data_IF_004475984341
#
_entry.id   IF_004475984341
#
_cell.length_a   1.000
_cell.length_b   1.000
_cell.length_c   1.000
_cell.angle_alpha   90.00
_cell.angle_beta   90.00
_cell.angle_gamma   90.00
#
_symmetry.space_group_name_H-M   'P 1'
#
loop_
_entity.id
_entity.type
_entity.pdbx_description
1 polymer ?
#
# COMPACT_ATOMS: atom_id res chain seq x y z
N UNK A 1 16.50 29.78 3.82
CA UNK A 1 15.47 28.41 3.52
C UNK A 1 15.03 28.43 4.80
N UNK A 2 13.76 28.59 5.25
CA UNK A 2 13.16 28.06 6.60
C UNK A 2 12.85 26.61 6.66
N UNK A 3 13.29 26.14 7.41
CA UNK A 3 13.49 24.90 8.21
C UNK A 3 11.92 24.51 7.97
N UNK A 4 10.80 25.16 8.48
CA UNK A 4 9.77 24.83 8.14
C UNK A 4 8.58 24.90 7.01
N UNK A 5 9.79 25.57 6.26
CA UNK A 5 9.29 24.91 4.73
C UNK A 5 9.62 23.80 3.68
N UNK A 6 10.23 23.38 4.75
CA UNK A 6 10.56 21.49 4.42
C UNK A 6 10.35 20.65 4.75
N UNK A 7 9.35 20.95 5.87
CA UNK A 7 8.84 19.95 6.69
C UNK A 7 7.76 19.13 5.73
N UNK A 8 6.95 19.64 4.72
CA UNK A 8 5.65 19.47 3.78
C UNK A 8 6.95 18.16 2.53
N UNK A 9 7.60 18.44 2.52
CA UNK A 9 8.45 17.66 1.48
C UNK A 9 9.36 16.62 2.43
N UNK A 10 9.61 16.75 2.91
CA UNK A 10 10.71 15.51 4.24
C UNK A 10 9.24 15.08 4.42
N UNK A 11 8.20 15.50 4.97
CA UNK A 11 6.91 14.13 4.59
C UNK A 11 6.58 13.37 4.35
N UNK A 12 6.27 14.07 2.83
CA UNK A 12 5.74 13.37 1.77
C UNK A 12 7.02 12.54 1.00
N UNK A 13 8.23 12.77 0.52
CA UNK A 13 9.36 11.96 0.58
C UNK A 13 9.27 10.68 0.99
N UNK A 14 9.40 10.80 2.57
CA UNK A 14 9.37 9.90 3.80
C UNK A 14 7.96 8.23 3.75
N UNK A 15 7.22 9.18 3.27
CA UNK A 15 5.84 8.18 2.85
C UNK A 15 5.69 7.88 1.56
N UNK A 16 6.39 8.51 0.41
CA UNK A 16 6.43 7.94 -0.55
C UNK A 16 7.82 7.02 -0.76
N UNK A 17 8.93 6.91 -0.07
CA UNK A 17 9.70 5.62 0.28
C UNK A 17 9.21 4.65 1.11
N UNK A 18 8.87 4.64 1.94
CA UNK A 18 7.33 3.85 2.37
C UNK A 18 6.58 3.18 1.12
N UNK A 19 5.83 3.82 0.24
CA UNK A 19 5.29 3.12 -0.67
C UNK A 19 5.91 2.30 -1.95
N UNK A 20 7.29 3.13 -1.46
CA UNK A 20 8.41 2.60 -3.31
C UNK A 20 8.55 1.10 -2.04
N UNK A 21 9.02 0.90 -1.03
CA UNK A 21 9.81 0.12 -0.73
C UNK A 21 8.28 -1.23 -0.46
N UNK A 22 6.98 -0.89 -0.31
CA UNK A 22 5.88 -1.46 -0.80
C UNK A 22 5.88 -2.50 -2.12
N UNK A 23 6.02 -1.53 -2.98
CA UNK A 23 6.14 -2.10 -4.79
C UNK A 23 7.53 -2.59 -4.50
N UNK A 24 8.72 -2.40 -3.92
CA UNK A 24 10.09 -3.02 -4.12
C UNK A 24 9.48 -4.57 -3.70
N UNK A 25 9.06 -4.78 -3.02
CA UNK A 25 8.97 -5.85 -2.11
C UNK A 25 7.74 -7.20 -3.01
N UNK A 26 6.69 -6.62 -3.84
CA UNK A 26 5.81 -7.19 -4.91
C UNK A 26 6.78 -7.58 -6.37
N UNK A 27 7.49 -6.04 -6.10
CA UNK A 27 8.60 -6.18 -7.12
C UNK A 27 9.31 -7.51 -7.04
N UNK A 28 9.35 -8.18 -6.35
CA UNK A 28 10.89 -8.91 -5.62
C UNK A 28 10.55 -10.65 -6.59
N UNK A 29 8.73 -10.78 -6.34
CA UNK A 29 8.54 -11.61 -7.01
C UNK A 29 8.01 -11.65 -8.55
N UNK A 30 8.27 -10.70 -9.02
CA UNK A 30 7.73 -10.73 -10.81
C UNK A 30 6.36 -9.83 -10.74
N UNK A 31 5.97 -9.30 -9.85
CA UNK A 31 4.70 -8.64 -9.66
C UNK A 31 5.09 -7.17 -9.70
N UNK A 32 4.25 -6.61 -11.01
CA UNK A 32 4.94 -4.77 -11.02
C UNK A 32 3.24 -4.23 -10.83
N UNK A 33 2.86 -4.23 -9.48
CA UNK A 33 1.21 -3.49 -9.56
C UNK A 33 1.20 -1.94 -9.61
N UNK A 34 0.48 -1.77 -10.31
CA UNK A 34 0.16 -0.05 -10.55
C UNK A 34 -1.04 0.34 -9.62
N UNK A 35 -1.28 -0.62 -8.99
CA UNK A 35 -2.94 -0.45 -7.88
C UNK A 35 -2.51 0.46 -6.55
N UNK A 36 -0.92 0.93 -6.43
CA UNK A 36 0.02 1.29 -5.48
C UNK A 36 -1.34 2.67 -4.63
N UNK A 37 -1.27 3.38 -5.55
CA UNK A 37 -2.32 4.99 -5.23
C UNK A 37 -3.42 3.81 -4.41
N UNK A 38 -3.86 3.05 -5.11
CA UNK A 38 -5.50 2.70 -4.18
C UNK A 38 -5.39 2.07 -3.13
N UNK A 39 -4.62 1.46 -3.09
CA UNK A 39 -4.14 0.74 -1.68
C UNK A 39 -3.87 1.35 -0.97
N UNK A 40 -3.01 3.25 -1.17
CA UNK A 40 -2.85 3.78 0.00
C UNK A 40 -4.15 4.62 0.45
N UNK A 41 -5.13 4.63 -1.13
CA UNK A 41 -6.35 5.12 -0.81
C UNK A 41 -6.96 4.31 -0.06
N UNK A 42 -7.19 3.11 0.32
CA UNK A 42 -7.97 1.89 0.97
C UNK A 42 -7.61 2.22 2.19
N UNK A 43 -6.08 2.41 2.63
CA UNK A 43 -5.13 2.62 4.05
C UNK A 43 -5.63 3.81 4.53
N UNK A 44 -5.80 4.94 3.34
CA UNK A 44 -6.19 5.88 4.12
C UNK A 44 -7.55 6.46 5.02
N UNK A 45 -8.51 5.81 3.60
CA UNK A 45 -9.80 5.74 4.10
C UNK A 45 -10.38 4.33 5.27
N UNK A 46 -9.83 3.31 5.11
CA UNK A 46 -9.68 2.69 6.84
C UNK A 46 -9.71 3.72 8.21
N UNK A 47 -7.79 4.54 7.64
CA UNK A 47 -7.52 5.11 8.96
C UNK A 47 -8.50 6.09 9.59
N UNK A 48 -9.01 7.19 8.29
CA UNK A 48 -9.45 8.04 8.39
C UNK A 48 -10.98 8.09 8.86
N UNK A 49 -11.65 6.51 9.01
CA UNK A 49 -12.96 5.91 9.08
C UNK A 49 -12.56 5.91 10.49
N UNK A 50 -11.90 5.11 11.13
CA UNK A 50 -11.20 4.47 12.69
C UNK A 50 -10.94 5.94 13.52
N UNK A 51 -10.42 6.90 12.91
CA UNK A 51 -10.16 8.29 13.60
C UNK A 51 -11.38 8.88 13.77
N UNK A 52 -11.72 9.72 12.50
CA UNK A 52 -12.85 10.36 12.53
C UNK A 52 -14.58 10.05 13.45
N UNK A 53 -15.13 8.57 13.00
CA UNK A 53 -16.23 8.41 13.57
C UNK A 53 -15.97 7.49 14.68
N UNK A 54 -14.77 6.31 14.49
CA UNK A 54 -14.75 5.96 16.09
C UNK A 54 -13.92 6.17 17.48
N UNK A 55 -12.94 7.38 16.68
CA UNK A 55 -12.62 8.36 17.76
C UNK A 55 -11.17 7.40 18.21
N UNK A 56 -10.75 6.83 17.25
CA UNK A 56 -9.61 5.93 17.46
C UNK A 56 -8.13 6.41 17.71
N UNK A 57 -6.93 6.39 18.58
CA UNK A 57 -5.93 7.10 18.36
C UNK A 57 -5.08 6.79 16.91
N UNK A 58 -4.31 6.71 16.28
CA UNK A 58 -3.54 7.27 15.00
C UNK A 58 -3.14 5.49 15.07
N UNK A 59 -2.13 4.99 15.78
CA UNK A 59 -1.39 4.03 16.19
C UNK A 59 -2.55 2.50 15.50
N UNK A 60 -3.60 2.83 16.61
CA UNK A 60 -4.34 1.41 15.92
C UNK A 60 -5.06 1.27 14.70
N UNK A 61 -5.13 2.62 14.13
CA UNK A 61 -5.97 3.11 12.95
C UNK A 61 -4.90 2.83 11.69
N UNK A 62 -3.93 3.13 11.83
CA UNK A 62 -2.74 2.65 10.91
C UNK A 62 -2.49 1.12 10.88
N UNK A 63 -2.47 0.46 11.88
CA UNK A 63 -2.08 -1.39 11.99
C UNK A 63 -3.18 -1.35 11.21
N UNK A 64 -4.65 -0.94 11.05
CA UNK A 64 -5.30 -2.02 10.64
C UNK A 64 -5.48 -1.60 9.05
N UNK A 65 -5.37 -0.29 8.92
CA UNK A 65 -5.24 0.82 7.13
C UNK A 65 -4.06 -0.59 7.12
N UNK A 66 -3.06 -1.10 7.49
CA UNK A 66 -2.26 -1.96 7.05
C UNK A 66 -2.79 -3.61 6.67
N UNK A 67 -3.70 -3.80 8.05
CA UNK A 67 -4.04 -4.83 7.75
C UNK A 67 -5.37 -5.30 6.15
N UNK A 68 -5.85 -3.80 6.67
CA UNK A 68 -6.70 -3.42 5.25
C UNK A 68 -5.93 -3.66 4.18
N UNK A 69 -4.95 -2.79 3.57
CA UNK A 69 -4.24 -3.39 2.39
C UNK A 69 -3.45 -4.32 1.89
N UNK A 70 -3.47 -5.22 3.12
CA UNK A 70 -2.63 -6.91 3.08
C UNK A 70 -3.80 -7.52 2.62
N UNK A 71 -5.07 -7.41 2.89
CA UNK A 71 -5.93 -8.22 2.50
C UNK A 71 -6.71 -7.73 1.16
N UNK A 72 -6.52 -6.04 0.84
CA UNK A 72 -7.09 -5.54 -0.79
C UNK A 72 -5.72 -6.58 -1.61
N UNK A 73 -4.29 -6.72 -1.35
CA UNK A 73 -3.31 -7.18 -1.67
C UNK A 73 -3.18 -9.05 -1.93
N UNK A 74 -3.57 -9.47 -0.64
CA UNK A 74 -4.31 -10.87 -0.71
C UNK A 74 -4.99 -11.48 -1.87
N UNK A 75 -6.28 -10.07 -2.02
CA UNK A 75 -7.44 -10.90 -3.15
C UNK A 75 -6.39 -10.43 -4.22
N UNK A 76 -6.10 -9.19 -4.62
CA UNK A 76 -5.32 -8.70 -5.84
C UNK A 76 -4.52 -9.91 -6.32
N UNK A 77 -3.47 -10.40 -5.61
CA UNK A 77 -2.71 -11.41 -5.64
C UNK A 77 -3.12 -12.67 -6.28
N UNK A 78 -4.34 -13.06 -5.52
CA UNK A 78 -5.04 -14.55 -5.67
C UNK A 78 -5.40 -14.44 -7.36
N UNK A 79 -6.35 -12.96 -7.82
CA UNK A 79 -6.61 -12.94 -8.80
C UNK A 79 -5.81 -13.07 -10.36
N UNK A 80 -4.66 -12.52 -9.76
CA UNK A 80 -3.48 -12.04 -11.08
C UNK A 80 -2.10 -13.41 -11.13
N UNK A 81 -2.67 -14.30 -10.44
CA UNK A 81 -1.70 -15.01 -10.25
C UNK A 81 -1.00 -16.00 -11.35
N UNK A 82 -2.07 -16.01 -12.33
CA UNK A 82 -2.08 -16.56 -13.61
C UNK A 82 -1.57 -15.62 -14.56
N UNK A 83 -1.53 -14.47 -14.34
CA UNK A 83 -1.80 -13.11 -15.44
C UNK A 83 0.18 -13.15 -15.70
N UNK A 84 0.41 -12.95 -17.04
CA UNK A 84 1.60 -11.95 -17.52
C UNK A 84 1.50 -11.27 -17.18
N UNK A 85 3.08 -10.07 -16.81
CA UNK A 85 3.27 -9.03 -16.64
C UNK A 85 2.43 -7.83 -16.51
N UNK A 86 2.56 -7.80 -18.07
CA UNK A 86 1.82 -6.69 -19.20
C UNK A 86 -0.05 -6.56 -18.33
N UNK A 87 -0.70 -8.19 -18.22
CA UNK A 87 -1.69 -8.16 -18.36
C UNK A 87 -1.89 -7.93 -16.57
N UNK A 88 -1.04 -8.26 -15.55
CA UNK A 88 -1.00 -7.95 -14.54
C UNK A 88 -1.17 -6.30 -14.16
N UNK A 89 -0.24 -5.48 -15.34
CA UNK A 89 -0.10 -4.48 -14.82
C UNK A 89 -1.47 -3.73 -15.16
N UNK A 90 -2.02 -3.85 -16.31
CA UNK A 90 -3.39 -3.73 -16.45
C UNK A 90 -4.47 -3.94 -15.77
N UNK A 91 -4.56 -5.08 -15.08
CA UNK A 91 -5.72 -5.13 -14.33
C UNK A 91 -5.28 -4.94 -13.03
N UNK A 92 -4.04 -4.42 -12.60
CA UNK A 92 -4.40 -3.61 -11.27
C UNK A 92 -4.85 -2.56 -11.21
N UNK A 93 -3.99 -1.56 -12.45
CA UNK A 93 -4.70 0.07 -12.83
C UNK A 93 -6.26 0.00 -13.00
N UNK A 94 -6.53 -1.32 -14.00
CA UNK A 94 -8.56 -1.05 -13.99
C UNK A 94 -8.48 -1.72 -12.44
N UNK A 95 -8.22 -1.81 -12.19
CA UNK A 95 -8.58 -2.08 -10.23
C UNK A 95 -8.57 -1.14 -9.42
N UNK A 96 -7.63 -0.35 -10.05
CA UNK A 96 -7.23 1.08 -9.15
C UNK A 96 -8.70 2.05 -9.30
N UNK A 97 -8.90 1.92 -10.70
CA UNK A 97 -9.95 2.90 -11.35
C UNK A 97 -11.17 2.51 -10.86
N UNK A 98 -11.71 0.71 -10.87
CA UNK A 98 -12.91 0.66 -10.40
C UNK A 98 -12.89 0.89 -8.86
N UNK A 99 -11.95 0.94 -7.78
CA UNK A 99 -11.75 1.48 -6.68
C UNK A 99 -12.52 3.20 -6.36
N UNK A 100 -12.02 3.82 -7.06
CA UNK A 100 -11.73 5.00 -7.29
C UNK A 100 -13.67 5.60 -7.70
N UNK A 101 -14.11 4.96 -8.48
CA UNK A 101 -15.60 5.31 -9.10
C UNK A 101 -16.39 4.53 -8.08
N UNK A 102 -15.64 3.31 -7.00
CA UNK A 102 -16.33 2.89 -6.05
C UNK A 102 -16.18 3.87 -4.89
N UNK A 103 -15.41 4.30 -4.28
CA UNK A 103 -15.31 5.45 -3.65
C UNK A 103 -16.57 6.91 -3.77
N UNK A 104 -15.86 7.09 -5.02
CA UNK A 104 -16.79 8.43 -5.48
C UNK A 104 -18.78 8.30 -5.44
N UNK A 105 -18.87 6.69 -5.50
CA UNK A 105 -20.43 6.36 -5.04
C UNK A 105 -20.73 5.94 -4.19
N UNK A 106 -19.88 6.10 -2.88
CA UNK A 106 -20.01 5.74 -1.50
C UNK A 106 -20.43 6.68 -0.48
N UNK A 107 -21.61 7.29 -0.70
CA UNK A 107 -21.51 8.40 0.24
C UNK A 107 -21.21 8.35 1.69
N UNK A 108 -21.03 7.26 2.35
CA UNK A 108 -20.49 6.61 3.43
C UNK A 108 -19.35 6.76 3.98
N UNK A 109 -18.40 7.58 2.76
CA UNK A 109 -16.86 7.60 3.26
C UNK A 109 -17.21 9.59 2.14
N UNK A 110 -17.67 9.82 2.08
CA UNK A 110 -17.93 11.05 1.61
C UNK A 110 -17.92 11.33 0.34
N UNK A 111 -18.59 9.96 -1.00
CA UNK A 111 -18.92 9.88 -2.04
C UNK A 111 -17.38 11.04 -2.71
N UNK A 112 -18.65 12.03 -3.92
CA UNK A 112 -18.16 13.14 -4.92
C UNK A 112 -17.51 14.28 -4.00
N UNK A 113 -17.93 14.38 -2.82
CA UNK A 113 -17.71 15.50 -2.00
C UNK A 113 -16.14 15.18 -1.12
N UNK A 114 -15.14 13.88 -1.04
CA UNK A 114 -14.41 13.91 -0.89
C UNK A 114 -14.69 13.56 1.06
N UNK A 115 -13.42 12.76 1.51
CA UNK A 115 -13.93 12.80 3.12
C UNK A 115 -12.91 13.76 3.76
N UNK A 116 -13.76 14.40 4.29
CA UNK A 116 -13.56 15.50 5.90
C UNK A 116 -13.31 15.52 6.80
N UNK A 117 -12.23 16.74 7.90
CA UNK A 117 -12.47 16.41 8.99
C UNK A 117 -11.82 15.59 9.67
N UNK A 118 -10.32 15.45 9.05
CA UNK A 118 -9.59 14.09 9.60
C UNK A 118 -8.59 15.40 10.13
N UNK A 119 -8.37 15.29 11.42
CA UNK A 119 -7.36 15.76 11.94
C UNK A 119 -5.74 15.61 11.84
N UNK A 120 -5.66 16.78 11.74
CA UNK A 120 -3.68 16.57 11.92
C UNK A 120 -2.80 16.06 12.76
N UNK A 121 -2.84 14.22 12.74
CA UNK A 121 -1.83 13.38 13.72
C UNK A 121 -0.69 13.50 13.10
N UNK A 122 -0.78 13.67 12.10
CA UNK A 122 0.73 13.30 11.37
C UNK A 122 1.59 13.93 11.43
N UNK A 123 2.96 13.48 11.92
CA UNK A 123 4.18 14.90 12.06
C UNK A 123 5.03 14.07 11.36
N UNK A 124 6.30 14.66 11.53
CA UNK A 124 7.43 14.37 10.99
C UNK A 124 8.01 12.74 11.50
N UNK A 125 7.70 12.87 12.84
CA UNK A 125 8.26 11.70 14.08
C UNK A 125 7.17 10.93 13.69
N UNK A 126 5.77 10.72 13.04
CA UNK A 126 5.18 9.26 12.65
C UNK A 126 5.59 9.01 11.44
N UNK A 127 6.02 10.29 10.09
CA UNK A 127 6.42 10.04 9.22
C UNK A 127 7.75 9.05 9.16
N UNK A 128 8.75 9.14 9.87
CA UNK A 128 10.49 8.95 10.37
C UNK A 128 9.69 7.43 10.71
N UNK A 129 8.70 6.79 11.75
CA UNK A 129 8.74 5.83 12.28
C UNK A 129 7.74 4.60 11.20
N UNK A 130 7.18 5.81 10.72
CA UNK A 130 6.57 4.76 9.48
C UNK A 130 7.41 4.04 8.40
N UNK A 131 8.68 5.20 7.80
CA UNK A 131 9.85 4.71 7.19
C UNK A 131 10.34 3.94 7.81
N UNK A 132 10.95 3.99 9.06
CA UNK A 132 12.13 2.78 9.58
C UNK A 132 11.33 1.26 9.55
N UNK A 133 9.78 1.67 10.06
CA UNK A 133 9.47 0.25 9.69
C UNK A 133 9.60 -0.25 8.59
N UNK A 134 8.79 0.30 7.59
CA UNK A 134 9.16 -0.19 5.97
C UNK A 134 10.48 -0.26 5.87
N UNK A 135 11.30 0.00 5.78
CA UNK A 135 12.67 -0.07 6.03
C UNK A 135 13.39 -1.73 6.07
N UNK A 136 12.82 -1.57 7.46
CA UNK A 136 12.96 -2.54 8.32
C UNK A 136 12.54 -3.84 8.03
N UNK A 137 10.92 -3.79 7.36
CA UNK A 137 10.30 -4.95 7.12
C UNK A 137 10.60 -5.54 6.10
N UNK A 138 11.42 -4.20 4.37
CA UNK A 138 11.96 -4.76 3.63
C UNK A 138 12.98 -5.03 3.67
N UNK A 139 14.26 -4.81 4.43
CA UNK A 139 15.49 -5.73 4.85
C UNK A 139 15.61 -6.91 4.92
N UNK A 140 14.37 -6.91 6.65
CA UNK A 140 14.73 -8.20 6.79
C UNK A 140 13.89 -9.12 5.90
N UNK A 141 12.89 -8.99 4.95
CA UNK A 141 11.93 -9.53 4.02
C UNK A 141 13.07 -10.25 3.01
N UNK A 142 14.14 -9.06 2.61
CA UNK A 142 15.13 -9.44 1.83
C UNK A 142 15.75 -10.93 1.82
N UNK A 143 16.41 -10.99 3.01
CA UNK A 143 17.59 -12.00 3.83
C UNK A 143 16.98 -13.09 4.03
N UNK A 144 15.50 -13.06 3.86
CA UNK A 144 14.59 -14.10 4.32
C UNK A 144 14.46 -15.13 3.27
N UNK A 145 13.63 -16.29 4.06
CA UNK A 145 13.41 -17.47 3.20
C UNK A 145 12.63 -17.29 1.71
N UNK A 146 11.46 -16.27 2.39
CA UNK A 146 11.05 -15.87 1.49
C UNK A 146 11.39 -14.59 0.24
N UNK A 147 12.19 -13.75 0.92
CA UNK A 147 12.62 -13.39 -0.41
C UNK A 147 13.79 -13.90 -1.05
N UNK A 148 14.55 -14.89 -0.78
CA UNK A 148 15.11 -15.92 -1.92
C UNK A 148 14.22 -16.59 -2.46
N UNK A 149 13.51 -17.18 -2.41
CA UNK A 149 12.23 -17.58 -2.71
C UNK A 149 11.69 -16.77 -3.80
N UNK A 150 11.34 -15.97 -3.83
CA UNK A 150 10.80 -14.11 -4.42
C UNK A 150 11.51 -14.17 -5.92
N UNK A 151 12.85 -14.24 -5.32
CA UNK A 151 13.53 -14.04 -6.57
C UNK A 151 13.63 -15.16 -7.60
N UNK A 152 14.01 -16.01 -6.89
CA UNK A 152 14.00 -17.58 -7.69
C UNK A 152 12.96 -17.84 -8.67
N UNK A 153 11.41 -17.22 -8.02
CA UNK A 153 9.99 -17.22 -8.70
C UNK A 153 9.83 -16.10 -9.72
N UNK A 154 10.77 -15.00 -9.65
CA UNK A 154 10.94 -13.87 -10.80
C UNK A 154 11.67 -14.30 -11.80
N UNK A 155 12.33 -14.96 -11.49
CA UNK A 155 13.82 -15.36 -12.58
C UNK A 155 13.07 -16.69 -13.59
N UNK A 156 12.89 -17.54 -12.81
CA UNK A 156 12.56 -18.70 -13.55
C UNK A 156 11.33 -19.33 -12.29
N UNK A 157 10.09 -18.94 -13.01
CA UNK A 157 8.60 -19.26 -12.24
C UNK A 157 9.05 -21.17 -12.17
N UNK A 158 9.34 -21.85 -13.50
CA UNK A 158 8.96 -23.19 -13.72
C UNK A 158 10.54 -24.43 -13.07
N UNK A 159 11.53 -23.27 -12.84
CA UNK A 159 12.57 -24.55 -12.17
C UNK A 159 12.25 -24.00 -10.57
N UNK A 160 11.80 -22.72 -10.33
CA UNK A 160 11.33 -22.44 -8.85
C UNK A 160 10.41 -23.58 -8.24
N UNK A 161 9.20 -24.19 -9.09
CA UNK A 161 8.56 -25.05 -9.24
C UNK A 161 8.82 -26.44 -8.62
N UNK A 162 10.25 -27.09 -9.36
CA UNK A 162 10.65 -28.17 -10.23
C UNK A 162 11.36 -28.07 -8.38
N UNK A 163 12.14 -27.41 -8.00
CA UNK A 163 12.62 -27.08 -6.72
C UNK A 163 11.36 -27.20 -5.29
N UNK A 164 10.33 -27.46 -5.44
CA UNK A 164 9.55 -27.22 -4.97
C UNK A 164 8.81 -25.89 -4.26
N UNK A 165 9.11 -24.89 -4.86
CA UNK A 165 8.64 -23.46 -4.40
C UNK A 165 7.23 -23.22 -4.79
N UNK A 166 6.43 -22.72 -3.56
CA UNK A 166 4.71 -22.80 -4.34
C UNK A 166 4.74 -21.40 -4.96
N UNK A 167 4.58 -21.34 -5.99
CA UNK A 167 4.57 -20.10 -6.54
C UNK A 167 3.26 -19.43 -6.31
N UNK A 168 2.21 -19.63 -6.26
CA UNK A 168 1.48 -19.08 -5.93
C UNK A 168 1.56 -18.24 -4.22
N UNK A 169 1.48 -19.57 -3.20
CA UNK A 169 2.03 -18.80 -1.65
C UNK A 169 3.16 -17.46 -1.97
N UNK A 170 4.72 -17.92 -2.44
CA UNK A 170 5.22 -16.62 -2.53
C UNK A 170 4.72 -15.39 -3.54
N UNK A 171 4.43 -15.24 -4.41
CA UNK A 171 3.12 -14.69 -5.03
C UNK A 171 2.42 -13.53 -4.30
N UNK A 172 1.53 -14.29 -3.38
CA UNK A 172 0.45 -14.03 -2.42
C UNK A 172 0.72 -13.27 -1.32
N UNK A 173 1.98 -14.17 -0.54
CA UNK A 173 2.60 -13.79 0.17
C UNK A 173 2.94 -12.33 0.12
N UNK A 174 4.21 -12.39 -0.63
CA UNK A 174 5.02 -10.87 -1.25
C UNK A 174 4.12 -9.99 -1.48
N UNK A 175 3.23 -9.84 -2.14
CA UNK A 175 2.05 -9.10 -2.59
C UNK A 175 1.15 -8.45 -1.26
N UNK A 176 0.88 -9.49 -0.48
CA UNK A 176 0.01 -9.02 0.93
C UNK A 176 0.95 -7.96 2.07
N UNK A 177 2.28 -8.52 1.83
CA UNK A 177 3.14 -7.46 2.87
C UNK A 177 3.77 -6.24 1.99
N UNK A 178 3.98 -6.13 0.97
CA UNK A 178 3.88 -4.96 0.02
C UNK A 178 2.59 -4.25 0.19
N UNK A 179 1.46 -4.72 -0.35
CA UNK A 179 0.32 -3.76 0.09
C UNK A 179 0.03 -3.27 2.09
N UNK A 180 0.52 -4.15 2.91
CA UNK A 180 0.16 -3.52 4.03
C UNK A 180 1.38 -2.51 4.09
N UNK A 181 2.70 -2.04 3.95
CA UNK A 181 3.11 -1.35 3.45
C UNK A 181 2.66 0.04 3.16
N UNK A 182 2.43 -0.22 2.24
CA UNK A 182 1.24 0.75 1.08
C UNK A 182 0.34 1.52 2.15
N UNK A 183 -0.56 0.41 2.55
CA UNK A 183 -1.73 1.00 3.13
C UNK A 183 -1.47 1.62 4.53
N UNK A 184 -0.20 1.08 4.92
CA UNK A 184 0.41 1.81 6.08
C UNK A 184 0.69 3.32 5.85
N UNK A 185 1.60 3.41 4.88
CA UNK A 185 2.27 4.64 4.27
C UNK A 185 0.96 5.69 3.65
N UNK A 186 -0.20 5.13 3.33
CA UNK A 186 -1.67 5.99 3.01
C UNK A 186 -2.42 6.41 3.75
N UNK A 187 -2.46 5.89 5.35
CA UNK A 187 -3.31 6.25 6.34
C UNK A 187 -1.82 7.31 6.90
N UNK A 188 -1.18 7.05 6.96
CA UNK A 188 -0.59 8.38 7.92
C UNK A 188 -0.18 9.29 6.64
N UNK A 189 -0.66 9.05 5.45
CA UNK A 189 -0.81 10.13 4.22
C UNK A 189 -2.18 10.97 4.44
N UNK A 190 -3.09 10.07 3.98
CA UNK A 190 -4.49 10.85 5.10
C UNK A 190 -4.41 11.49 5.78
N UNK A 191 -3.93 11.54 7.01
CA UNK A 191 -3.60 11.93 8.33
C UNK A 191 -2.91 13.50 8.45
N UNK A 192 -2.31 13.91 7.31
CA UNK A 192 -1.16 14.88 6.85
C UNK A 192 -1.97 15.82 6.10
N UNK A 193 -2.64 15.18 4.83
CA UNK A 193 -3.10 16.02 3.86
C UNK A 193 -4.21 16.21 4.36
N UNK A 194 -5.22 15.55 5.42
CA UNK A 194 -6.85 15.94 5.97
C UNK A 194 -8.28 15.37 4.82
N UNK A 195 -7.80 15.53 3.93
CA UNK A 195 -8.97 15.60 2.91
C UNK A 195 -7.96 13.98 1.94
N UNK A 196 -9.17 13.02 1.60
CA UNK A 196 -8.94 11.91 0.99
C UNK A 196 -10.12 11.61 -0.38
N UNK A 197 -9.72 12.22 -1.66
CA UNK A 197 -10.07 12.49 -2.41
C UNK A 197 -10.44 10.92 -3.02
N UNK A 198 -11.86 10.27 -3.73
CA UNK A 198 -11.49 9.31 -4.78
C UNK A 198 -10.96 9.13 -6.00
N UNK A 199 -10.18 10.73 -6.12
CA UNK A 199 -9.44 10.20 -7.43
C UNK A 199 -8.01 10.16 -7.05
N UNK A 200 -7.72 10.40 -5.47
CA UNK A 200 -6.37 9.83 -5.36
C UNK A 200 -6.17 8.49 -5.19
N UNK A 201 -7.50 7.85 -6.00
CA UNK A 201 -7.13 6.12 -5.85
C UNK A 201 -7.38 5.75 -7.10
N UNK A 202 -7.18 6.64 -8.36
CA UNK A 202 -7.11 6.47 -9.41
C UNK A 202 -5.64 6.36 -10.03
N UNK A 203 -5.05 6.44 -11.07
CA UNK A 203 -3.55 6.68 -12.01
C UNK A 203 -4.26 7.98 -12.30
N UNK A 204 -4.95 8.44 -12.91
CA UNK A 204 -5.35 9.20 -13.87
C UNK A 204 -5.96 10.74 -12.82
#
# INVERSE_FOLDING_TARGET
MNIASLEPVIIFTLLNVCMALGLYITALSGQLSMATAAIAGVGGYVSAILTVKFGWPLVPATMLAALAGAVVGTVLALVTLKMRDFILKLTTLAFGEALSVLAFNWDYIGGANSFTGIELKTTIWTALVAMFIAVYVAWRFDGSRLGFASRAVRDDPLAAGAMGVSIAQVRTVTFALGAALVGMAGAVQGHYVLVISPHDLGFF
#
